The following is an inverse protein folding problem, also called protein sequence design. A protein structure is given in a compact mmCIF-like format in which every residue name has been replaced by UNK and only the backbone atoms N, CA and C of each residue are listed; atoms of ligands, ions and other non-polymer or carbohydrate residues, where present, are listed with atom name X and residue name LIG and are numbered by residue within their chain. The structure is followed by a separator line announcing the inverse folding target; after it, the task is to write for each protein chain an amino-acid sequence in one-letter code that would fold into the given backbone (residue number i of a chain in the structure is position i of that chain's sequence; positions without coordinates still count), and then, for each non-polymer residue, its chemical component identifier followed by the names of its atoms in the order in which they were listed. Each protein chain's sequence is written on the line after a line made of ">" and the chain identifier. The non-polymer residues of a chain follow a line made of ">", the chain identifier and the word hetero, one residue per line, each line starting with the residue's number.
data_IF_717267268123
#
_entry.id   IF_717267268123
#
_cell.length_a   1.000
_cell.length_b   1.000
_cell.length_c   1.000
_cell.angle_alpha   90.00
_cell.angle_beta   90.00
_cell.angle_gamma   90.00
#
_symmetry.space_group_name_H-M   'P 1'
#
loop_
_entity.id
_entity.type
_entity.pdbx_description
1 polymer ?
#
# COMPACT_ATOMS: atom_id res chain seq x y z
N UNK A 1 5.74 -27.50 3.09
CA UNK A 1 5.17 -27.59 1.11
C UNK A 1 5.99 -27.79 0.22
N UNK A 2 4.90 -28.61 -0.62
CA UNK A 2 5.14 -28.96 -1.95
C UNK A 2 5.94 -28.27 -3.01
N UNK A 3 6.76 -27.57 -3.05
CA UNK A 3 7.13 -26.87 -4.51
C UNK A 3 6.93 -27.62 -5.76
N UNK A 4 6.41 -26.83 -6.61
CA UNK A 4 5.87 -27.36 -7.89
C UNK A 4 5.42 -28.76 -8.15
N UNK A 5 3.69 -28.57 -7.42
CA UNK A 5 2.86 -29.69 -8.14
C UNK A 5 3.05 -30.41 -9.70
N UNK A 6 3.17 -29.95 -10.62
CA UNK A 6 3.42 -30.01 -11.89
C UNK A 6 5.13 -31.09 -12.06
N UNK A 7 5.56 -30.81 -11.46
CA UNK A 7 7.10 -31.49 -11.70
C UNK A 7 7.28 -32.67 -10.46
N UNK A 8 6.33 -32.63 -9.91
CA UNK A 8 6.18 -34.15 -9.17
C UNK A 8 5.13 -35.22 -9.96
N UNK A 9 4.67 -34.88 -10.76
CA UNK A 9 3.38 -35.46 -11.60
C UNK A 9 3.58 -35.58 -13.12
N UNK A 10 4.70 -34.95 -13.52
CA UNK A 10 5.33 -35.43 -14.96
C UNK A 10 5.13 -36.76 -15.32
N UNK A 11 5.37 -37.69 -14.76
CA UNK A 11 5.28 -38.54 -14.96
C UNK A 11 4.58 -39.56 -14.98
N UNK A 12 3.34 -38.86 -14.28
CA UNK A 12 1.88 -39.75 -13.79
C UNK A 12 1.36 -39.44 -14.50
N UNK A 13 0.49 -40.67 -15.02
CA UNK A 13 -1.11 -40.92 -15.25
C UNK A 13 -2.18 -40.09 -14.71
N UNK A 14 -3.09 -39.72 -15.36
CA UNK A 14 -4.55 -38.86 -14.61
C UNK A 14 -4.84 -40.16 -13.60
N UNK A 15 -4.57 -40.83 -13.29
CA UNK A 15 -5.44 -41.74 -12.43
C UNK A 15 -4.45 -42.04 -10.90
N UNK A 16 -3.04 -41.81 -11.35
CA UNK A 16 -2.18 -41.57 -10.34
C UNK A 16 -2.26 -40.27 -9.89
N UNK A 17 -2.35 -39.02 -10.71
CA UNK A 17 -2.32 -38.08 -10.21
C UNK A 17 -3.33 -37.47 -9.30
N UNK A 18 -4.84 -38.07 -9.74
CA UNK A 18 -6.18 -37.88 -8.44
C UNK A 18 -5.16 -38.68 -7.51
N UNK A 19 -4.95 -39.94 -7.58
CA UNK A 19 -4.85 -40.32 -6.72
C UNK A 19 -3.92 -39.89 -5.35
N UNK A 20 -3.15 -39.50 -6.01
CA UNK A 20 -2.16 -38.18 -5.33
C UNK A 20 -2.64 -37.23 -4.67
N UNK A 21 -3.49 -36.31 -5.10
CA UNK A 21 -4.22 -35.05 -5.16
C UNK A 21 -5.57 -35.19 -3.63
N UNK A 22 -5.82 -36.88 -3.61
CA UNK A 22 -7.13 -37.15 -2.27
C UNK A 22 -5.69 -37.41 -1.44
N UNK A 23 -4.64 -37.82 -1.67
CA UNK A 23 -3.42 -38.42 -0.63
C UNK A 23 -3.33 -37.36 0.30
N UNK A 24 -3.37 -36.04 -0.24
CA UNK A 24 -2.21 -35.11 -0.06
C UNK A 24 -3.24 -34.65 0.66
N UNK A 25 -4.83 -34.52 0.80
CA UNK A 25 -6.02 -33.80 1.63
C UNK A 25 -6.36 -34.43 2.30
N UNK A 26 -6.40 -35.87 2.29
CA UNK A 26 -6.48 -36.56 3.63
C UNK A 26 -5.61 -36.46 4.53
N UNK A 27 -4.01 -36.41 4.09
CA UNK A 27 -2.92 -36.58 5.12
C UNK A 27 -3.09 -34.93 5.25
N UNK A 28 -3.49 -34.38 4.96
CA UNK A 28 -3.59 -32.68 5.83
C UNK A 28 -4.47 -32.65 6.50
N UNK A 29 -5.49 -33.10 6.72
CA UNK A 29 -6.65 -33.53 7.68
C UNK A 29 -6.54 -34.47 8.19
N UNK A 30 -6.14 -35.98 8.35
CA UNK A 30 -5.89 -37.09 9.43
C UNK A 30 -4.96 -36.45 10.37
N UNK A 31 -3.68 -35.43 9.61
CA UNK A 31 -2.23 -35.32 10.85
C UNK A 31 -2.93 -34.11 11.42
N UNK A 32 -3.83 -33.01 10.43
CA UNK A 32 -3.99 -31.83 10.97
C UNK A 32 -2.95 -30.85 10.84
N UNK A 33 -2.06 -31.37 9.79
CA UNK A 33 -1.11 -30.12 8.87
C UNK A 33 -1.69 -29.36 7.90
N UNK A 34 -0.58 -28.15 8.09
CA UNK A 34 -0.86 -27.13 6.88
C UNK A 34 -0.34 -27.42 5.95
N UNK A 35 -0.53 -27.95 4.87
CA UNK A 35 -0.24 -27.88 3.57
C UNK A 35 -0.53 -26.93 2.55
N UNK A 36 0.56 -26.58 2.01
CA UNK A 36 0.60 -25.47 0.90
C UNK A 36 1.10 -25.86 -0.35
N UNK A 37 0.53 -26.44 -0.92
CA UNK A 37 1.09 -26.49 -2.52
C UNK A 37 1.25 -25.74 -4.05
N UNK A 38 2.40 -25.37 -4.31
CA UNK A 38 2.66 -24.49 -5.45
C UNK A 38 2.24 -25.25 -6.62
N UNK A 39 1.35 -24.31 -7.52
CA UNK A 39 0.79 -24.57 -8.88
C UNK A 39 1.59 -23.14 -10.07
N UNK A 40 2.35 -23.84 -11.05
CA UNK A 40 2.67 -23.02 -11.99
C UNK A 40 1.68 -22.65 -13.18
N UNK A 41 0.99 -23.77 -13.22
CA UNK A 41 -0.36 -23.24 -13.83
C UNK A 41 -1.54 -22.39 -13.49
N UNK A 42 -2.04 -21.16 -14.21
CA UNK A 42 -3.60 -20.62 -14.39
C UNK A 42 -4.22 -21.43 -14.58
N UNK A 43 -4.56 -22.91 -15.22
CA UNK A 43 -5.94 -22.81 -15.43
C UNK A 43 -6.86 -23.90 -14.07
N UNK A 44 -7.95 -24.04 -14.54
CA UNK A 44 -8.35 -24.92 -13.14
C UNK A 44 -7.73 -25.79 -12.92
N UNK A 45 -7.44 -26.16 -11.36
CA UNK A 45 -7.10 -27.77 -11.36
C UNK A 45 -8.07 -28.15 -10.37
N UNK A 46 -8.09 -29.72 -10.64
CA UNK A 46 -9.30 -30.51 -9.58
C UNK A 46 -8.79 -30.52 -8.34
N UNK A 47 -7.52 -29.97 -8.03
CA UNK A 47 -6.98 -29.47 -6.29
C UNK A 47 -7.42 -28.25 -5.89
N UNK A 48 -8.11 -27.16 -6.88
CA UNK A 48 -9.04 -26.33 -6.46
C UNK A 48 -10.19 -26.86 -5.71
N UNK A 49 -11.02 -27.32 -6.12
CA UNK A 49 -12.31 -27.94 -5.40
C UNK A 49 -12.11 -28.74 -4.36
N UNK A 50 -11.11 -29.43 -4.09
CA UNK A 50 -10.65 -30.00 -2.87
C UNK A 50 -9.90 -29.71 -1.69
N UNK A 51 -8.96 -28.46 -1.71
CA UNK A 51 -8.76 -27.54 -1.12
C UNK A 51 -9.38 -27.00 -0.48
N UNK A 52 -8.81 -26.41 0.54
CA UNK A 52 -9.96 -25.61 1.57
C UNK A 52 -9.65 -24.07 1.19
N UNK A 53 -8.04 -23.44 0.79
CA UNK A 53 -7.99 -22.69 0.26
C UNK A 53 -7.20 -22.47 -1.21
N UNK A 54 -7.36 -21.24 -2.09
CA UNK A 54 -7.21 -21.20 -3.01
C UNK A 54 -6.48 -19.35 -3.14
N UNK A 55 -5.32 -19.91 -3.64
CA UNK A 55 -5.05 -18.31 -3.59
C UNK A 55 -4.06 -17.65 -5.13
N UNK A 56 -4.05 -17.10 -5.82
CA UNK A 56 -3.48 -17.19 -6.95
C UNK A 56 -2.62 -15.70 -6.74
N UNK A 57 -1.52 -15.71 -7.48
CA UNK A 57 -0.39 -14.91 -7.79
C UNK A 57 -0.15 -14.27 -9.28
N UNK A 58 -0.94 -12.70 -9.50
CA UNK A 58 -0.92 -12.25 -10.45
C UNK A 58 0.32 -11.63 -10.85
N UNK A 59 1.08 -11.59 -11.91
CA UNK A 59 1.74 -10.51 -12.64
C UNK A 59 1.53 -9.74 -13.62
N UNK A 60 1.17 -8.52 -13.72
CA UNK A 60 0.54 -7.87 -14.39
C UNK A 60 1.38 -6.33 -14.82
N UNK A 61 0.52 -5.31 -15.84
CA UNK A 61 1.50 -4.51 -16.25
C UNK A 61 0.05 -2.91 -16.21
N UNK A 62 0.69 -2.25 -15.29
CA UNK A 62 -0.03 -0.95 -15.92
C UNK A 62 0.96 0.20 -15.97
N UNK A 63 0.57 0.97 -17.59
CA UNK A 63 1.20 2.16 -17.85
C UNK A 63 2.78 1.50 -17.42
N UNK A 64 2.73 0.45 -18.62
CA UNK A 64 4.45 -0.44 -18.55
C UNK A 64 5.25 -0.42 -17.07
N UNK A 65 4.41 -0.48 -16.26
CA UNK A 65 4.84 -0.69 -14.48
C UNK A 65 4.45 -2.33 -14.05
N UNK A 66 4.99 -2.72 -13.84
CA UNK A 66 5.03 -4.13 -13.14
C UNK A 66 4.30 -4.20 -12.27
N UNK A 67 2.95 -4.50 -11.44
CA UNK A 67 1.92 -4.65 -10.36
C UNK A 67 2.15 -5.98 -10.26
N UNK A 68 2.19 -6.54 -9.46
CA UNK A 68 1.69 -7.75 -8.88
C UNK A 68 0.49 -7.64 -7.56
N UNK A 69 -0.10 -8.85 -7.67
CA UNK A 69 -1.58 -9.32 -7.12
C UNK A 69 -1.39 -10.03 -6.44
N UNK A 70 -1.76 -10.45 -5.35
CA UNK A 70 -2.66 -11.73 -4.31
C UNK A 70 -4.26 -11.62 -4.48
N UNK A 71 -4.52 -12.93 -5.12
CA UNK A 71 -5.90 -12.99 -5.38
C UNK A 71 -6.42 -13.71 -4.50
N UNK A 72 -7.56 -13.85 -3.46
CA UNK A 72 -7.74 -14.86 -2.97
C UNK A 72 -9.19 -15.33 -3.26
N UNK A 73 -9.04 -16.16 -4.00
CA UNK A 73 -10.54 -17.09 -4.49
C UNK A 73 -11.43 -17.71 -3.90
N UNK A 74 -10.37 -18.19 -2.48
CA UNK A 74 -11.15 -19.33 -1.89
C UNK A 74 -10.96 -19.02 -0.63
N UNK A 75 -10.99 -19.24 0.37
CA UNK A 75 -10.81 -19.34 2.03
C UNK A 75 -12.02 -19.81 2.64
N UNK A 76 -12.10 -21.82 2.83
CA UNK A 76 -13.25 -22.18 3.58
C UNK A 76 -13.12 -21.84 5.18
N UNK A 77 -13.97 -21.40 6.04
CA UNK A 77 -14.16 -20.73 7.31
C UNK A 77 -13.73 -19.96 7.31
N UNK A 78 -13.36 -18.72 6.33
CA UNK A 78 -12.29 -17.41 6.59
C UNK A 78 -13.29 -16.77 5.66
N UNK A 79 -13.91 -15.60 6.68
CA UNK A 79 -14.53 -14.21 5.34
C UNK A 79 -13.16 -13.02 4.94
N UNK A 80 -13.55 -12.96 3.65
CA UNK A 80 -12.80 -12.66 2.70
C UNK A 80 -13.52 -11.38 2.62
N UNK A 81 -12.33 -10.17 3.09
CA UNK A 81 -13.17 -8.96 3.24
C UNK A 81 -12.60 -8.23 2.28
N UNK A 82 -11.16 -8.07 1.98
CA UNK A 82 -10.79 -7.51 0.77
C UNK A 82 -10.19 -9.04 -0.11
N UNK A 83 -10.71 -9.33 -1.64
CA UNK A 83 -10.18 -10.55 -2.02
C UNK A 83 -8.95 -10.33 -3.04
N UNK A 84 -8.36 -9.13 -3.35
CA UNK A 84 -7.19 -8.35 -4.20
C UNK A 84 -6.15 -8.20 -3.04
N UNK A 85 -4.85 -8.00 -3.08
CA UNK A 85 -4.02 -7.45 -2.76
C UNK A 85 -2.66 -7.03 -3.47
N UNK A 86 -2.21 -6.16 -3.11
CA UNK A 86 -1.20 -5.79 -3.65
C UNK A 86 0.18 -6.42 -3.07
N UNK A 87 1.46 -6.97 -3.64
CA UNK A 87 2.21 -7.33 -2.72
C UNK A 87 3.73 -6.84 -3.82
N UNK A 88 4.99 -6.90 -2.70
CA UNK A 88 6.60 -6.65 -3.31
C UNK A 88 7.22 -8.06 -3.11
N UNK A 89 8.37 -8.19 -3.86
CA UNK A 89 9.27 -8.86 -3.96
C UNK A 89 10.84 -8.47 -3.13
N UNK A 90 10.38 -6.69 -2.96
CA UNK A 90 11.39 -5.80 -2.56
C UNK A 90 12.60 -6.84 -1.75
N UNK A 91 13.76 -6.85 -1.73
CA UNK A 91 14.48 -7.24 -1.26
C UNK A 91 14.26 -8.78 -0.79
N UNK A 92 13.93 -9.47 -1.49
CA UNK A 92 13.99 -10.86 -2.15
C UNK A 92 12.71 -11.32 -0.72
N UNK A 93 11.83 -10.14 -0.11
CA UNK A 93 10.87 -10.82 1.09
C UNK A 93 9.41 -10.36 0.53
N UNK A 94 8.57 -11.41 0.34
CA UNK A 94 7.04 -11.33 0.24
C UNK A 94 6.62 -10.31 1.35
N UNK A 95 6.09 -8.95 0.94
CA UNK A 95 5.62 -8.17 1.38
C UNK A 95 4.29 -7.59 0.81
N UNK A 96 2.87 -8.10 1.53
CA UNK A 96 1.54 -7.60 0.70
C UNK A 96 1.57 -6.06 1.40
N UNK A 97 0.68 -5.19 0.88
CA UNK A 97 -0.21 -4.09 1.61
C UNK A 97 -0.78 -4.36 1.90
N UNK A 98 -1.61 -4.15 2.85
CA UNK A 98 -2.68 -4.11 3.40
C UNK A 98 -3.81 -3.09 3.18
N UNK A 99 -5.28 -3.13 3.27
CA UNK A 99 -6.26 -2.14 3.48
C UNK A 99 -5.19 -0.78 4.14
N UNK A 100 -5.88 0.22 3.23
CA UNK A 100 -5.23 1.54 3.80
C UNK A 100 -6.38 1.69 4.85
N UNK A 101 -6.33 1.38 6.16
CA UNK A 101 -7.42 1.87 6.75
C UNK A 101 -6.81 3.18 7.71
N UNK A 102 -7.66 4.11 7.50
CA UNK A 102 -7.16 5.45 8.33
C UNK A 102 -7.28 5.10 9.85
N UNK A 103 -6.13 4.80 10.28
CA UNK A 103 -6.46 4.91 11.58
C UNK A 103 -6.53 5.94 11.77
N UNK A 104 -6.62 6.66 13.27
CA UNK A 104 -6.38 7.32 13.97
C UNK A 104 -5.35 7.19 14.86
N UNK A 105 -4.66 7.81 14.54
CA UNK A 105 -2.99 7.09 15.25
C UNK A 105 -3.66 7.38 16.61
N UNK A 106 -3.78 6.63 17.74
CA UNK A 106 -4.08 6.82 18.83
C UNK A 106 -2.66 7.70 19.56
N UNK A 107 -1.14 7.22 19.66
CA UNK A 107 -0.26 8.12 19.96
C UNK A 107 0.19 8.41 19.00
N UNK A 108 0.54 9.86 18.48
CA UNK A 108 1.21 10.34 16.97
C UNK A 108 2.50 10.22 17.59
N UNK A 109 3.60 10.27 16.23
CA UNK A 109 4.82 9.84 16.66
C UNK A 109 5.19 10.70 15.38
N UNK A 110 5.50 12.01 15.91
CA UNK A 110 6.38 12.99 14.80
C UNK A 110 7.52 12.41 14.42
N UNK A 111 7.41 12.56 13.14
CA UNK A 111 8.52 11.98 12.20
C UNK A 111 9.68 12.92 12.66
N UNK A 112 11.30 12.21 12.65
CA UNK A 112 12.69 12.85 12.88
C UNK A 112 12.19 13.93 11.60
N UNK A 113 12.84 15.32 11.06
CA UNK A 113 12.49 16.35 10.07
C UNK A 113 13.40 15.27 9.22
N UNK A 114 13.35 15.15 7.80
CA UNK A 114 14.28 15.09 6.77
C UNK A 114 14.84 16.36 6.40
N UNK A 115 16.56 16.33 6.20
CA UNK A 115 17.10 17.83 5.45
C UNK A 115 16.68 17.79 4.31
N UNK A 116 16.85 19.03 4.05
CA UNK A 116 17.19 18.71 2.42
C UNK A 116 18.84 18.64 1.85
N UNK A 117 18.78 18.10 0.83
CA UNK A 117 19.87 17.62 0.13
C UNK A 117 20.23 18.50 -1.50
N UNK A 118 21.43 19.65 -1.28
CA UNK A 118 21.87 19.78 -2.17
C UNK A 118 20.47 21.13 -2.61
N UNK A 119 20.06 21.50 -3.98
CA UNK A 119 18.97 22.42 -4.32
C UNK A 119 17.97 21.83 -4.44
N UNK A 120 17.64 21.07 -3.64
CA UNK A 120 16.31 19.83 -3.20
C UNK A 120 15.22 20.30 -2.06
N UNK A 121 14.40 20.17 -1.77
CA UNK A 121 13.66 20.55 -0.63
C UNK A 121 13.11 19.02 -0.06
N UNK A 122 13.36 17.81 0.77
CA UNK A 122 12.89 16.85 0.87
C UNK A 122 11.33 16.75 1.14
N UNK A 123 10.67 16.11 0.51
CA UNK A 123 9.05 15.86 0.24
C UNK A 123 8.86 15.26 1.99
N UNK A 124 9.36 14.69 3.21
CA UNK A 124 9.43 14.27 4.46
C UNK A 124 8.98 12.51 3.75
N UNK A 125 9.02 11.89 2.93
CA UNK A 125 9.30 10.94 2.47
C UNK A 125 10.29 10.28 2.21
N UNK A 126 11.43 9.72 2.73
CA UNK A 126 12.48 9.07 2.52
C UNK A 126 12.89 8.59 1.46
N UNK A 127 11.82 7.07 1.09
CA UNK A 127 11.31 6.87 -0.16
C UNK A 127 11.43 7.57 -1.54
N UNK A 128 10.02 8.43 -1.31
CA UNK A 128 9.45 9.38 -2.44
C UNK A 128 10.76 10.52 -2.63
N UNK A 129 11.99 11.17 -1.78
CA UNK A 129 12.69 11.59 -1.87
C UNK A 129 14.27 11.07 -2.60
N UNK A 130 14.12 9.70 -2.49
CA UNK A 130 15.09 8.79 -3.40
C UNK A 130 14.52 8.77 -4.98
N UNK A 131 13.71 8.45 -4.98
CA UNK A 131 12.72 8.73 -6.69
C UNK A 131 12.44 9.86 -7.11
N UNK A 132 12.73 10.82 -6.61
CA UNK A 132 12.08 13.04 -7.07
C UNK A 132 14.54 12.70 -6.94
N UNK A 133 15.26 12.18 -6.61
CA UNK A 133 16.53 12.47 -6.61
C UNK A 133 17.09 13.30 -6.05
N UNK A 134 16.12 13.34 -4.61
CA UNK A 134 16.54 13.94 -3.42
C UNK A 134 15.36 15.40 -3.41
N UNK A 135 14.18 15.12 -3.87
CA UNK A 135 12.93 15.67 -3.23
C UNK A 135 12.46 16.96 -4.55
N UNK A 136 12.05 17.75 -3.60
CA UNK A 136 11.48 18.87 -4.48
C UNK A 136 12.38 19.88 -5.30
N UNK A 137 12.67 20.31 -6.54
CA UNK A 137 13.45 21.32 -6.94
C UNK A 137 13.14 22.60 -5.77
N UNK A 138 14.36 22.94 -5.62
CA UNK A 138 14.34 24.72 -4.67
C UNK A 138 13.64 25.66 -6.16
N UNK A 139 12.83 26.43 -6.01
CA UNK A 139 12.22 27.41 -6.85
C UNK A 139 11.48 26.75 -7.90
N UNK A 140 11.25 25.61 -8.02
CA UNK A 140 10.68 25.07 -9.20
C UNK A 140 9.27 24.97 -8.71
N UNK A 141 8.37 24.70 -9.97
CA UNK A 141 7.02 24.54 -9.81
C UNK A 141 6.78 22.48 -9.81
N UNK A 142 6.25 22.26 -9.16
CA UNK A 142 5.86 20.48 -9.18
C UNK A 142 4.70 20.78 -9.09
N UNK A 143 3.93 19.88 -10.41
CA UNK A 143 2.32 19.50 -10.66
C UNK A 143 2.24 17.88 -10.26
N UNK A 144 1.47 17.59 -9.60
CA UNK A 144 0.69 16.41 -9.23
C UNK A 144 -0.42 16.31 -9.89
N UNK A 145 -0.39 15.49 -10.60
CA UNK A 145 -1.77 14.55 -11.16
C UNK A 145 -2.56 13.28 -10.55
N UNK A 146 -3.89 13.81 -9.84
CA UNK A 146 -4.04 12.74 -9.15
C UNK A 146 -5.76 12.34 -10.19
N UNK A 147 -6.10 11.17 -10.72
CA UNK A 147 -6.83 10.45 -10.77
C UNK A 147 -8.24 10.41 -9.62
N UNK A 148 -9.46 10.46 -10.05
CA UNK A 148 -10.80 10.40 -9.21
C UNK A 148 -10.83 9.46 -8.78
N UNK A 149 -10.28 8.00 -9.17
CA UNK A 149 -10.21 6.83 -8.37
C UNK A 149 -9.19 7.22 -6.85
N UNK A 150 -8.19 7.74 -6.98
CA UNK A 150 -7.76 8.13 -5.45
C UNK A 150 -8.42 8.63 -4.50
N UNK A 151 -9.61 9.79 -4.87
CA UNK A 151 -10.33 10.05 -3.62
C UNK A 151 -9.64 10.91 -3.17
N UNK A 152 -9.53 11.38 -1.76
CA UNK A 152 -8.94 11.79 -0.75
C UNK A 152 -7.37 11.76 -0.09
N UNK A 153 -7.02 10.30 -0.67
CA UNK A 153 -5.87 9.88 -0.52
C UNK A 153 -4.86 10.44 -0.77
N UNK A 154 -4.78 11.02 -1.83
CA UNK A 154 -3.73 11.81 -2.35
C UNK A 154 -2.76 12.74 -1.35
N UNK A 155 -4.01 13.18 -0.19
CA UNK A 155 -3.17 13.98 0.60
C UNK A 155 -2.27 13.51 1.54
N UNK A 156 -2.21 11.99 1.61
CA UNK A 156 -0.93 11.31 2.59
C UNK A 156 0.34 11.35 2.07
N UNK A 157 0.90 11.82 0.79
CA UNK A 157 1.93 12.33 -0.16
C UNK A 157 2.48 13.62 0.52
N UNK A 158 1.07 14.39 0.56
CA UNK A 158 1.95 16.26 0.87
C UNK A 158 1.60 15.80 2.56
N UNK A 159 1.26 15.53 3.54
CA UNK A 159 0.85 15.95 4.44
C UNK A 159 2.39 15.36 5.34
N UNK A 160 2.96 14.45 4.62
CA UNK A 160 4.64 14.34 5.14
C UNK A 160 5.40 16.20 5.11
N UNK A 161 5.29 16.18 3.65
CA UNK A 161 5.83 17.42 2.87
C UNK A 161 5.43 18.86 4.20
N UNK A 162 4.65 19.25 4.79
CA UNK A 162 3.64 20.32 4.90
C UNK A 162 4.40 19.81 6.43
N UNK A 163 4.76 18.75 7.25
CA UNK A 163 5.17 18.51 8.76
C UNK A 163 6.24 18.16 8.66
N UNK A 164 7.33 18.34 7.87
CA UNK A 164 8.35 17.99 7.52
C UNK A 164 8.90 19.45 7.27
N UNK A 165 8.58 20.12 6.01
CA UNK A 165 8.62 21.93 6.35
C UNK A 165 8.43 22.64 7.29
N UNK A 166 7.33 22.19 7.90
CA UNK A 166 7.12 23.38 9.17
C UNK A 166 8.29 22.66 10.45
N UNK A 167 8.11 21.61 10.74
CA UNK A 167 9.43 21.12 11.70
C UNK A 167 10.67 21.97 11.64
N UNK A 168 11.02 22.42 10.15
CA UNK A 168 12.26 22.83 10.25
C UNK A 168 12.06 24.61 10.26
N UNK A 169 10.87 24.90 10.31
CA UNK A 169 10.60 26.50 11.08
C UNK A 169 10.63 27.13 9.68
N UNK A 170 10.05 26.25 8.40
CA UNK A 170 10.09 27.33 7.11
C UNK A 170 8.67 27.71 7.01
N UNK A 171 8.44 28.78 6.27
CA UNK A 171 7.01 29.53 5.77
C UNK A 171 6.47 28.37 5.08
N UNK A 172 5.26 27.97 4.99
CA UNK A 172 4.29 27.86 4.44
C UNK A 172 2.96 28.42 4.08
N UNK A 173 2.30 28.28 2.75
CA UNK A 173 1.08 29.00 2.39
C UNK A 173 0.51 27.59 2.03
N UNK A 174 -0.95 27.55 2.29
CA UNK A 174 -1.57 26.59 2.01
C UNK A 174 -2.85 27.44 1.22
N UNK A 175 -2.85 27.00 0.25
CA UNK A 175 -3.97 27.13 -0.53
C UNK A 175 -5.38 25.89 -0.65
N UNK A 176 -6.31 25.71 -0.35
CA UNK A 176 -6.80 24.80 0.04
C UNK A 176 -7.50 24.09 -1.42
N UNK A 177 -7.55 22.51 -1.88
CA UNK A 177 -8.47 22.35 -3.06
C UNK A 177 -9.56 22.21 -2.34
N UNK A 178 -10.53 22.41 -3.78
CA UNK A 178 -11.85 22.66 -3.61
C UNK A 178 -12.28 21.20 -2.54
N UNK A 179 -13.31 21.42 -1.80
CA UNK A 179 -14.20 20.67 -0.76
C UNK A 179 -13.20 20.51 0.22
N UNK A 180 -12.27 21.34 0.42
CA UNK A 180 -11.42 21.04 1.74
C UNK A 180 -11.01 22.49 2.12
N UNK A 181 -10.93 22.55 3.93
CA UNK A 181 -10.51 23.88 4.22
C UNK A 181 -9.36 23.56 5.02
N UNK A 182 -8.69 24.72 5.89
CA UNK A 182 -7.62 24.82 6.35
C UNK A 182 -8.33 24.42 8.14
N UNK A 183 -9.32 24.26 8.82
CA UNK A 183 -9.69 23.38 9.55
C UNK A 183 -9.48 21.47 9.39
N UNK A 184 -9.54 21.41 8.66
CA UNK A 184 -9.60 20.01 8.00
C UNK A 184 -7.68 20.05 8.11
N UNK A 185 -6.98 20.37 7.49
CA UNK A 185 -5.49 20.16 7.17
C UNK A 185 -5.22 20.27 8.59
N UNK A 186 -5.30 21.20 9.36
CA UNK A 186 -4.70 21.23 10.85
C UNK A 186 -4.98 20.45 12.16
N UNK A 187 -6.17 19.67 12.06
CA UNK A 187 -6.62 18.09 11.98
C UNK A 187 -6.06 17.24 11.87
N UNK A 188 -5.27 17.12 10.71
CA UNK A 188 -4.04 16.07 10.60
C UNK A 188 -2.58 16.41 10.38
N UNK A 189 -2.30 17.96 10.45
CA UNK A 189 -1.09 17.66 10.48
C UNK A 189 -0.92 18.78 12.58
N UNK A 190 -1.50 18.54 13.03
CA UNK A 190 -1.56 19.42 14.41
C UNK A 190 -0.98 17.77 15.40
N UNK A 191 -1.73 16.85 15.18
CA UNK A 191 -0.72 15.95 16.24
C UNK A 191 0.98 15.84 16.03
N UNK A 192 1.37 16.29 14.86
CA UNK A 192 2.79 15.74 14.27
C UNK A 192 3.89 17.78 14.47
N UNK A 193 2.83 18.48 14.70
CA UNK A 193 3.63 19.70 14.55
C UNK A 193 2.79 20.90 15.58
N UNK A 194 4.22 21.82 16.15
CA UNK A 194 3.33 22.32 17.60
C UNK A 194 2.86 24.00 17.05
N UNK A 195 1.67 23.85 17.68
CA UNK A 195 1.21 25.13 17.67
C UNK A 195 2.07 26.33 16.94
N UNK A 196 2.65 26.75 18.28
CA UNK A 196 3.68 27.76 17.82
C UNK A 196 4.69 27.79 16.49
N UNK A 197 4.56 26.31 16.04
CA UNK A 197 5.09 26.57 14.46
C UNK A 197 3.87 26.84 13.50
N UNK A 198 3.12 26.36 13.84
CA UNK A 198 1.80 26.53 12.74
C UNK A 198 1.42 27.91 12.90
N UNK A 199 1.14 28.71 14.42
CA UNK A 199 0.95 29.89 14.27
C UNK A 199 2.33 31.00 13.31
N UNK A 200 3.65 30.62 13.27
CA UNK A 200 4.79 31.24 13.25
C UNK A 200 4.96 31.16 11.61
N UNK A 201 4.80 29.94 11.36
CA UNK A 201 5.39 29.36 10.06
C UNK A 201 4.07 29.00 8.68
N UNK A 202 2.96 28.95 9.10
CA UNK A 202 1.63 28.66 8.11
C UNK A 202 0.98 29.90 8.35
N UNK A 203 0.76 29.87 6.67
CA UNK A 203 -0.75 31.11 6.21
C UNK A 203 -1.48 30.14 5.58
N UNK A 204 -2.71 30.34 5.62
CA UNK A 204 -3.76 29.71 4.55
C UNK A 204 -4.78 30.97 4.05
N UNK A 205 -4.75 30.89 3.00
CA UNK A 205 -5.50 31.96 1.92
C UNK A 205 -6.99 31.19 1.40
N UNK A 206 -7.94 31.42 2.25
CA UNK A 206 -9.39 30.98 1.52
C UNK A 206 -10.48 31.40 0.83
N UNK A 207 -10.79 31.06 0.09
CA UNK A 207 -11.89 31.57 -0.48
C UNK A 207 -13.07 32.32 0.51
N UNK A 208 -13.52 33.65 0.54
CA UNK A 208 -14.37 33.97 1.20
C UNK A 208 -16.19 33.16 1.36
N UNK A 209 -16.27 32.25 0.56
CA UNK A 209 -17.20 31.69 0.51
C UNK A 209 -17.72 30.64 1.01
N UNK A 210 -16.66 29.85 1.86
CA UNK A 210 -16.25 28.61 2.58
C UNK A 210 -16.06 28.91 4.35
N UNK A 211 -16.66 30.23 4.46
CA UNK A 211 -16.74 30.45 6.07
C UNK A 211 -18.08 30.24 6.88
N UNK A 212 -18.77 29.91 6.02
CA UNK A 212 -20.54 29.66 6.29
C UNK A 212 -20.62 28.02 5.97
N UNK A 213 -20.17 27.25 6.82
CA UNK A 213 -21.24 25.98 7.31
C UNK A 213 -20.51 25.06 8.47
#
# INVERSE_FOLDING_TARGET
>A
MVDSFEGLTTDLDEHEKENLRIRLVRLARDTNANIAVIMETFEPNPLDYLADGVITLIVDTIDDRRIRKVQLNKLRGTSIKMPCYLFTLNEGNFKYFPSFDVDIVAKPITPTPIPDFNDKISTGISDFDVLMDGGYLKGGAHLFEIDTSIGKYYENIFLPTITNHLNQNRGFIYIPPCGRNTVTLLKSIGPYVSNNKISKYMTSIEKSSDITN
#
